data_IF_855226763836
#
_entry.id   IF_855226763836
#
_cell.length_a   1.000
_cell.length_b   1.000
_cell.length_c   1.000
_cell.angle_alpha   90.00
_cell.angle_beta   90.00
_cell.angle_gamma   90.00
#
_symmetry.space_group_name_H-M   'P 1'
#
loop_
_entity.id
_entity.type
_entity.pdbx_description
1 polymer ?
#
# COMPACT_ATOMS: atom_id res chain seq x y z
N UNK A 1 -1.63 37.16 -7.28
CA UNK A 1 -1.93 36.07 -7.30
C UNK A 1 -0.55 35.24 -6.23
N UNK A 2 -1.08 34.72 -5.44
CA UNK A 2 -0.12 34.01 -4.25
C UNK A 2 0.70 32.95 -5.02
N UNK A 3 2.33 32.95 -4.79
CA UNK A 3 2.81 31.86 -5.09
C UNK A 3 2.76 30.49 -4.73
N UNK A 4 1.99 29.51 -5.29
CA UNK A 4 1.73 28.22 -5.19
C UNK A 4 3.25 27.62 -5.50
N UNK A 5 3.50 26.82 -4.11
CA UNK A 5 5.10 26.28 -4.03
C UNK A 5 4.14 24.38 -4.71
N UNK A 6 4.44 24.39 -6.07
CA UNK A 6 4.25 22.95 -6.09
C UNK A 6 5.12 22.13 -5.31
N UNK A 7 4.29 21.09 -4.27
CA UNK A 7 4.72 19.48 -3.79
C UNK A 7 5.67 19.04 -4.32
N UNK A 8 7.05 18.54 -4.52
CA UNK A 8 7.86 17.41 -5.37
C UNK A 8 7.05 16.49 -5.17
N UNK A 9 6.52 15.74 -6.18
CA UNK A 9 5.69 14.10 -5.98
C UNK A 9 7.12 13.24 -6.31
N UNK A 10 7.45 12.40 -6.23
CA UNK A 10 7.97 11.36 -6.50
C UNK A 10 7.28 10.84 -7.94
N UNK A 11 8.50 10.55 -9.09
CA UNK A 11 7.73 10.27 -10.26
C UNK A 11 8.08 8.64 -10.04
N UNK A 12 6.83 7.83 -10.99
CA UNK A 12 6.59 6.65 -10.98
C UNK A 12 7.87 5.97 -11.33
N UNK A 13 8.05 4.62 -11.35
CA UNK A 13 8.60 3.98 -12.25
C UNK A 13 8.55 3.86 -13.56
N UNK A 14 9.69 3.24 -14.21
CA UNK A 14 9.12 3.37 -15.63
C UNK A 14 8.82 2.22 -16.08
N UNK A 15 7.51 2.19 -16.74
CA UNK A 15 6.62 0.96 -17.52
C UNK A 15 7.16 -0.51 -17.62
N UNK A 16 8.04 0.00 -18.27
CA UNK A 16 9.03 -1.63 -19.03
C UNK A 16 10.07 -2.52 -18.06
N UNK A 17 9.64 -1.60 -16.62
CA UNK A 17 9.93 -2.53 -15.57
C UNK A 17 9.59 -3.80 -15.08
N UNK A 18 9.83 -5.31 -14.98
CA UNK A 18 8.75 -6.05 -14.46
C UNK A 18 8.04 -5.41 -13.14
N UNK A 19 6.99 -5.71 -13.12
CA UNK A 19 6.25 -5.41 -11.68
C UNK A 19 5.75 -6.79 -11.23
N UNK A 20 6.40 -6.71 -9.97
CA UNK A 20 5.86 -8.15 -8.50
C UNK A 20 4.74 -7.36 -7.73
N UNK A 21 3.79 -8.04 -7.44
CA UNK A 21 2.62 -7.79 -6.64
C UNK A 21 2.06 -8.54 -5.47
N UNK A 22 3.29 -7.71 -4.64
CA UNK A 22 3.36 -8.58 -2.73
C UNK A 22 1.93 -8.28 -2.03
N UNK A 23 0.67 -8.64 -1.82
CA UNK A 23 -0.33 -8.29 -1.34
C UNK A 23 0.00 -8.88 0.42
N UNK A 24 0.11 -7.87 0.72
CA UNK A 24 -0.45 -8.50 2.59
C UNK A 24 -1.56 -8.43 2.89
N UNK A 25 -1.84 -9.65 3.18
CA UNK A 25 -2.84 -10.64 3.44
C UNK A 25 -4.00 -9.54 4.80
N UNK A 26 -4.92 -9.04 4.14
CA UNK A 26 -6.00 -8.61 5.40
C UNK A 26 -5.89 -9.45 6.93
N UNK A 27 -6.61 -9.09 8.02
CA UNK A 27 -6.67 -10.16 8.86
C UNK A 27 -8.07 -10.75 8.59
N UNK A 28 -8.66 -11.86 8.97
CA UNK A 28 -9.88 -12.21 8.87
C UNK A 28 -11.13 -12.19 9.82
N UNK A 29 -11.06 -10.79 10.81
CA UNK A 29 -11.53 -10.63 11.66
C UNK A 29 -10.88 -9.20 12.02
N UNK A 30 -11.75 -7.83 12.36
CA UNK A 30 -11.78 -7.18 13.20
C UNK A 30 -11.18 -7.03 14.14
N UNK A 31 -9.70 -6.16 14.00
CA UNK A 31 -8.64 -5.59 15.30
C UNK A 31 -9.44 -4.94 16.24
N UNK A 32 -10.62 -4.37 15.80
CA UNK A 32 -11.46 -3.14 16.35
C UNK A 32 -12.47 -4.23 17.64
N UNK A 33 -13.16 -5.23 17.25
CA UNK A 33 -14.25 -6.11 18.13
C UNK A 33 -14.48 -7.78 17.86
N UNK A 34 -13.56 -7.81 17.04
CA UNK A 34 -13.49 -9.23 17.02
C UNK A 34 -14.55 -10.28 15.56
N UNK A 35 -15.14 -9.13 14.94
CA UNK A 35 -16.33 -9.49 13.92
C UNK A 35 -15.79 -10.00 12.45
N UNK A 36 -16.22 -11.02 12.41
CA UNK A 36 -15.53 -11.20 10.83
C UNK A 36 -16.67 -10.64 9.98
N UNK A 37 -17.40 -9.59 10.03
CA UNK A 37 -18.25 -8.70 9.14
C UNK A 37 -17.76 -7.75 8.59
N UNK A 38 -16.14 -7.93 7.97
CA UNK A 38 -15.05 -7.58 7.22
C UNK A 38 -15.55 -7.35 5.64
N UNK A 39 -15.36 -6.05 5.14
CA UNK A 39 -15.06 -5.88 3.44
C UNK A 39 -14.12 -4.40 3.03
N UNK A 40 -13.66 -5.61 1.88
CA UNK A 40 -12.25 -4.61 1.24
C UNK A 40 -13.08 -4.04 1.30
N UNK A 41 -12.09 -2.40 1.47
CA UNK A 41 -12.82 -1.27 1.15
C UNK A 41 -11.84 -0.44 -0.34
N UNK A 42 -10.93 -0.83 -0.20
CA UNK A 42 -9.58 -0.20 -0.79
C UNK A 42 -8.51 -0.74 -1.09
N UNK A 43 -7.17 -0.20 -1.59
CA UNK A 43 -5.77 -0.48 -1.53
C UNK A 43 -4.72 0.82 -1.30
N UNK A 44 -3.84 0.26 -0.75
CA UNK A 44 -2.83 1.20 -0.98
C UNK A 44 -1.91 0.68 -1.30
N UNK A 45 -0.41 1.16 -2.37
CA UNK A 45 0.02 0.66 -2.93
C UNK A 45 1.62 1.16 -2.77
N UNK A 46 1.90 0.61 -2.76
CA UNK A 46 3.83 1.08 -2.29
C UNK A 46 4.67 0.55 -3.29
N UNK A 47 5.42 1.75 -3.86
CA UNK A 47 6.43 1.00 -4.84
C UNK A 47 7.31 1.05 -4.43
N UNK A 48 8.08 -0.30 -4.64
CA UNK A 48 10.18 -0.32 -4.15
C UNK A 48 10.56 -0.90 -5.46
N UNK A 49 11.90 -0.55 -5.87
CA UNK A 49 13.13 -0.69 -6.93
C UNK A 49 13.35 -1.84 -5.72
N UNK A 50 13.88 -3.35 -6.50
CA UNK A 50 14.58 -4.54 -6.22
C UNK A 50 15.71 -4.94 -7.23
N UNK A 51 17.07 -4.83 -6.53
CA UNK A 51 17.60 -5.28 -7.53
C UNK A 51 17.97 -6.91 -7.66
N UNK A 52 17.82 -7.15 -8.51
CA UNK A 52 18.26 -8.61 -9.26
C UNK A 52 19.33 -8.56 -9.84
N UNK A 53 20.27 -9.96 -9.52
CA UNK A 53 21.55 -9.56 -10.03
C UNK A 53 21.28 -9.20 -12.21
N UNK A 54 21.62 -7.96 -12.29
CA UNK A 54 21.78 -7.82 -13.69
C UNK A 54 20.01 -6.98 -14.46
N UNK A 55 19.29 -6.88 -13.10
CA UNK A 55 18.00 -6.90 -13.09
C UNK A 55 17.11 -5.78 -12.23
N UNK A 56 16.53 -4.95 -12.77
CA UNK A 56 15.43 -4.22 -11.85
C UNK A 56 14.04 -4.47 -12.01
N UNK A 57 13.15 -4.92 -10.40
CA UNK A 57 12.33 -5.13 -10.82
C UNK A 57 11.46 -4.12 -9.67
N UNK A 58 10.15 -3.81 -9.94
CA UNK A 58 9.53 -3.23 -9.05
C UNK A 58 8.50 -3.23 -7.78
N UNK A 59 8.94 -3.94 -6.82
CA UNK A 59 8.19 -4.58 -6.17
C UNK A 59 6.69 -3.29 -5.41
N UNK A 60 5.63 -3.90 -6.14
CA UNK A 60 4.58 -3.02 -5.26
C UNK A 60 3.69 -4.02 -4.49
N UNK A 61 4.04 -3.27 -3.31
CA UNK A 61 3.32 -3.83 -2.01
C UNK A 61 2.13 -3.44 -1.78
N UNK A 62 0.89 -4.14 -1.74
CA UNK A 62 -0.79 -3.69 -1.77
C UNK A 62 -1.22 -4.09 0.08
N UNK A 63 -1.23 -2.87 0.40
CA UNK A 63 -2.26 -3.07 1.74
C UNK A 63 -3.58 -3.03 1.73
N UNK A 64 -4.59 -3.46 1.61
CA UNK A 64 -5.95 -4.09 1.47
C UNK A 64 -6.60 -2.96 2.63
N UNK A 65 -7.57 -2.17 2.54
CA UNK A 65 -7.97 -1.24 3.42
C UNK A 65 -9.41 -2.30 3.94
N UNK A 66 -10.07 -2.08 4.88
CA UNK A 66 -11.05 -2.82 5.42
C UNK A 66 -12.05 -2.17 6.24
N UNK A 67 -12.70 -2.19 5.66
CA UNK A 67 -14.54 -1.79 6.57
C UNK A 67 -15.32 -2.93 7.42
N UNK A 68 -15.22 -2.32 8.94
CA UNK A 68 -16.29 -3.60 9.85
C UNK A 68 -17.57 -3.14 9.47
N UNK A 69 -18.26 -4.06 9.38
CA UNK A 69 -20.02 -3.65 9.31
C UNK A 69 -20.73 -3.45 10.41
N UNK A 70 -19.62 -4.08 11.28
CA UNK A 70 -20.22 -4.05 13.14
C UNK A 70 -19.98 -2.73 14.28
N UNK A 71 -18.70 -2.16 13.36
CA UNK A 71 -18.35 -1.04 14.50
C UNK A 71 -18.01 0.13 13.59
N UNK A 72 -18.17 -0.29 12.16
CA UNK A 72 -18.26 0.99 11.18
C UNK A 72 -16.28 1.28 11.06
N UNK A 73 -15.59 0.66 11.77
CA UNK A 73 -13.80 0.99 11.77
C UNK A 73 -13.84 0.54 10.84
N UNK A 74 -12.28 1.78 10.07
CA UNK A 74 -11.49 1.21 8.88
C UNK A 74 -10.18 0.74 9.14
N UNK A 75 -9.69 -0.57 8.94
CA UNK A 75 -8.71 -1.06 9.24
C UNK A 75 -7.61 -1.20 8.13
N UNK A 76 -6.01 -1.31 8.23
CA UNK A 76 -5.07 -1.41 7.00
C UNK A 76 -4.34 -2.06 8.04
N UNK A 77 -3.59 -2.90 7.44
CA UNK A 77 -1.87 -3.55 7.81
C UNK A 77 -1.23 -2.17 7.65
N UNK A 78 -0.02 -2.20 8.91
CA UNK A 78 1.08 -1.61 8.76
C UNK A 78 1.62 -1.23 7.64
N UNK A 79 2.17 0.11 7.13
CA UNK A 79 3.12 0.32 6.29
C UNK A 79 4.48 -0.49 6.65
N UNK A 80 4.89 -1.41 5.91
CA UNK A 80 6.18 -1.68 5.40
C UNK A 80 7.21 -0.28 5.76
N UNK A 81 8.25 -1.54 6.72
CA UNK A 81 9.57 -0.46 6.73
C UNK A 81 10.37 -0.10 5.41
N UNK A 82 10.54 1.71 5.22
CA UNK A 82 10.91 2.01 4.20
C UNK A 82 12.42 2.81 4.81
N UNK A 83 13.72 2.53 4.72
CA UNK A 83 14.56 3.48 5.01
C UNK A 83 14.24 5.14 4.24
N UNK A 84 14.03 6.01 4.72
CA UNK A 84 13.95 7.20 4.83
C UNK A 84 15.75 7.61 4.32
N UNK A 85 15.64 8.28 2.92
CA UNK A 85 17.07 8.65 2.37
C UNK A 85 17.20 9.75 3.15
#
# INVERSE_FOLDING_TARGET
AGFERRRPARKPFPEHLPRERVVIEAPAACYCCGSDRIVKMGEDITETLEVIPRQWKVIQTVREKFTCRQCEKISQPPAPFHPTP
#
